data_IF_183107438646
#
_entry.id   IF_183107438646
#
_cell.length_a   1.000
_cell.length_b   1.000
_cell.length_c   1.000
_cell.angle_alpha   90.00
_cell.angle_beta   90.00
_cell.angle_gamma   90.00
#
_symmetry.space_group_name_H-M   'P 1'
#
loop_
_entity.id
_entity.type
_entity.pdbx_description
1 polymer ?
#
# COMPACT_ATOMS: atom_id res chain seq x y z
N UNK A 1 1.33 28.08 -0.17
CA UNK A 1 -0.04 27.62 0.10
C UNK A 1 0.28 26.09 0.18
N UNK A 2 0.78 25.44 0.88
CA UNK A 2 1.03 24.08 1.14
C UNK A 2 -0.08 23.29 1.07
N UNK A 3 -0.59 22.44 -0.49
CA UNK A 3 -1.65 21.81 -0.42
C UNK A 3 -1.34 20.58 0.06
N UNK A 4 -1.97 19.92 1.35
CA UNK A 4 -2.41 19.39 2.34
C UNK A 4 -2.03 18.07 1.23
N UNK A 5 -1.14 17.26 0.96
CA UNK A 5 -1.10 15.76 0.00
C UNK A 5 -2.06 14.78 0.65
N UNK A 6 -2.76 14.35 0.39
CA UNK A 6 -3.87 13.67 1.19
C UNK A 6 -4.50 13.05 0.48
N UNK A 7 -4.27 11.58 0.78
CA UNK A 7 -5.64 11.02 0.04
C UNK A 7 -6.81 11.25 0.28
N UNK A 8 -7.67 11.34 -1.20
CA UNK A 8 -9.20 11.40 -0.63
C UNK A 8 -9.38 9.49 -0.03
N UNK A 9 -11.06 9.58 0.34
CA UNK A 9 -11.56 7.99 0.19
C UNK A 9 -11.74 7.08 -1.00
N UNK A 10 -11.92 7.90 -2.25
CA UNK A 10 -11.96 7.03 -3.39
C UNK A 10 -10.81 6.33 -3.90
N UNK A 11 -9.78 7.38 -3.59
CA UNK A 11 -8.51 6.84 -3.83
C UNK A 11 -7.77 5.56 -2.36
N UNK A 12 -8.15 5.96 -1.32
CA UNK A 12 -7.54 5.02 -0.48
C UNK A 12 -8.53 4.02 -0.42
N UNK A 13 -9.78 3.12 -1.15
CA UNK A 13 -10.55 2.47 -1.76
C UNK A 13 -9.90 1.92 -3.22
N UNK A 14 -9.72 2.91 -3.77
CA UNK A 14 -9.03 2.34 -4.51
C UNK A 14 -7.80 1.63 -4.88
N UNK A 15 -6.70 2.16 -4.05
CA UNK A 15 -5.33 1.37 -3.42
C UNK A 15 -5.58 0.19 -2.90
N UNK A 16 -6.55 0.05 -1.60
CA UNK A 16 -6.73 -1.07 -0.77
C UNK A 16 -7.70 -1.99 -1.96
N UNK A 17 -7.99 -1.99 -2.92
CA UNK A 17 -8.56 -3.17 -3.77
C UNK A 17 -7.13 -3.44 -4.63
N UNK A 18 -6.33 -2.60 -4.96
CA UNK A 18 -5.48 -3.04 -6.04
C UNK A 18 -4.41 -3.43 -4.63
N UNK A 19 -3.94 -3.51 -4.29
CA UNK A 19 -3.18 -4.06 -3.03
C UNK A 19 -3.77 -5.63 -2.71
N UNK A 20 -5.35 -5.79 -2.64
CA UNK A 20 -5.40 -6.82 -1.84
C UNK A 20 -5.63 -8.31 -3.06
N UNK A 21 -5.69 -7.37 -4.81
CA UNK A 21 -5.88 -7.96 -5.83
C UNK A 21 -3.94 -8.58 -6.11
N UNK A 22 -3.24 -7.75 -6.04
CA UNK A 22 -1.84 -7.57 -6.48
C UNK A 22 -1.04 -8.33 -5.70
N UNK A 23 -1.27 -7.55 -4.44
CA UNK A 23 -0.16 -7.35 -3.04
C UNK A 23 -0.24 -8.58 -2.06
N UNK A 24 -1.32 -8.54 -1.85
CA UNK A 24 -1.79 -9.71 -0.64
C UNK A 24 -1.57 -11.09 -1.15
N UNK A 25 -1.54 -11.67 -2.47
CA UNK A 25 -1.36 -12.98 -2.66
C UNK A 25 0.28 -13.44 -2.60
N UNK A 26 1.22 -12.43 -2.60
CA UNK A 26 2.81 -11.97 -2.80
C UNK A 26 3.07 -11.88 -1.02
N UNK A 27 2.50 -11.08 -0.32
CA UNK A 27 2.57 -10.92 1.05
C UNK A 27 2.62 -12.23 1.33
N UNK A 28 1.28 -12.98 1.28
CA UNK A 28 0.79 -14.05 1.75
C UNK A 28 2.45 -15.15 1.65
N UNK A 29 2.52 -15.26 0.79
CA UNK A 29 3.41 -15.95 0.05
C UNK A 29 4.86 -15.98 1.15
N UNK A 30 5.28 -14.99 1.04
CA UNK A 30 6.42 -14.62 1.60
C UNK A 30 6.03 -14.00 3.33
N UNK A 31 5.12 -14.98 3.98
CA UNK A 31 4.57 -15.34 5.27
C UNK A 31 4.69 -13.64 6.19
N UNK A 32 4.43 -12.87 5.56
CA UNK A 32 4.45 -11.64 6.18
C UNK A 32 3.33 -11.31 7.17
N UNK A 33 3.54 -10.07 8.18
CA UNK A 33 2.66 -10.52 9.39
C UNK A 33 2.53 -9.03 9.35
N UNK A 34 3.18 -7.95 9.70
CA UNK A 34 2.62 -6.38 9.25
C UNK A 34 3.66 -5.40 8.72
N UNK A 35 3.36 -4.25 8.17
CA UNK A 35 4.43 -4.21 6.96
C UNK A 35 3.95 -2.38 6.41
N UNK A 36 4.72 -2.17 5.99
CA UNK A 36 4.32 -0.56 5.19
C UNK A 36 4.92 -1.03 3.94
N UNK A 37 4.47 -0.35 2.41
CA UNK A 37 4.83 -1.15 1.42
C UNK A 37 4.43 0.36 0.43
N UNK A 38 5.50 0.94 -0.52
CA UNK A 38 4.59 2.00 -1.29
C UNK A 38 3.57 1.24 -2.08
N UNK A 39 2.86 2.34 -2.71
CA UNK A 39 1.77 2.60 -3.49
C UNK A 39 1.57 2.41 -4.81
N UNK A 40 3.18 2.65 -5.36
CA UNK A 40 2.96 2.72 -6.96
C UNK A 40 2.74 1.46 -7.75
N UNK A 41 2.22 0.17 -6.71
CA UNK A 41 1.97 -1.00 -7.82
C UNK A 41 -0.14 -0.75 -7.64
N UNK A 42 -0.71 0.55 -7.48
CA UNK A 42 -1.58 1.22 -7.96
C UNK A 42 -1.56 2.27 -8.79
N UNK A 43 -0.27 2.54 -9.25
CA UNK A 43 -0.15 3.78 -10.14
C UNK A 43 1.17 5.26 -9.69
N UNK A 44 1.61 5.50 -10.60
CA UNK A 44 2.70 6.18 -10.45
C UNK A 44 2.60 7.44 -9.39
N UNK A 45 1.20 8.12 -9.14
CA UNK A 45 0.70 9.16 -8.66
C UNK A 45 0.88 9.02 -7.19
N UNK A 46 0.48 7.50 -6.83
CA UNK A 46 0.92 7.09 -5.38
C UNK A 46 2.16 7.02 -4.97
N UNK A 47 2.96 6.72 -5.81
CA UNK A 47 4.46 6.11 -5.40
C UNK A 47 5.24 6.52 -3.70
N UNK A 48 4.62 7.61 -3.73
CA UNK A 48 5.22 8.81 -2.50
C UNK A 48 4.37 8.95 -1.38
N UNK A 49 3.35 7.26 -1.21
CA UNK A 49 2.24 7.01 -0.42
C UNK A 49 2.64 5.54 -0.01
N UNK A 50 2.84 4.61 1.09
CA UNK A 50 2.60 4.25 1.86
C UNK A 50 1.66 3.52 2.62
N UNK A 51 1.08 2.27 2.34
CA UNK A 51 0.33 1.66 2.71
C UNK A 51 0.46 0.40 3.96
N UNK A 52 0.05 0.88 4.83
CA UNK A 52 0.70 0.14 6.29
C UNK A 52 -0.66 -1.07 6.57
N UNK A 53 -0.12 -2.32 6.57
CA UNK A 53 -1.40 -3.30 6.72
C UNK A 53 -0.45 -4.30 8.02
N UNK A 54 -1.54 -5.04 8.25
CA UNK A 54 -1.31 -6.40 9.24
C UNK A 54 -2.28 -7.50 8.54
N UNK A 55 -1.34 -8.92 9.13
CA UNK A 55 -2.16 -10.38 8.91
C UNK A 55 -3.26 -10.06 10.11
N UNK A 56 -4.43 -10.51 8.98
CA UNK A 56 -5.88 -10.56 9.86
C UNK A 56 -6.49 -11.99 9.77
N UNK A 57 -5.94 -12.99 9.92
CA UNK A 57 -7.00 -14.63 9.80
C UNK A 57 -6.28 -14.85 8.82
N UNK A 58 -6.89 -15.18 7.92
CA UNK A 58 -6.07 -15.49 6.51
C UNK A 58 -6.08 -14.90 5.19
N UNK A 59 -5.77 -13.31 5.73
CA UNK A 59 -5.74 -12.29 4.98
C UNK A 59 -4.88 -11.00 5.39
N UNK A 60 -5.23 -9.91 5.09
CA UNK A 60 -4.73 -9.01 5.23
C UNK A 60 -5.33 -7.77 5.73
N UNK A 61 -5.29 -6.69 6.74
CA UNK A 61 -6.09 -5.59 7.01
C UNK A 61 -5.15 -4.52 6.82
N UNK A 62 -6.19 -3.22 5.64
CA UNK A 62 -5.31 -1.93 5.50
C UNK A 62 -5.50 -1.24 6.89
N UNK A 63 -4.07 -0.69 7.63
CA UNK A 63 -4.53 0.26 8.80
C UNK A 63 -4.57 1.45 8.51
N UNK A 64 -3.09 2.07 7.80
CA UNK A 64 -3.44 3.32 7.34
C UNK A 64 -2.66 3.69 6.24
N UNK A 65 -2.52 5.01 6.21
CA UNK A 65 -1.78 5.71 4.32
C UNK A 65 -0.75 6.48 4.65
N UNK A 66 0.10 6.56 4.52
CA UNK A 66 1.31 7.47 4.89
C UNK A 66 1.83 8.21 3.58
N UNK A 67 1.93 9.23 3.61
CA UNK A 67 2.66 9.78 2.82
C UNK A 67 4.63 10.06 2.92
N UNK A 68 5.63 9.34 2.29
CA UNK A 68 6.25 9.56 2.60
C UNK A 68 6.98 10.14 1.16
N UNK A 69 7.69 11.30 1.18
CA UNK A 69 8.46 11.83 -0.14
C UNK A 69 9.41 11.02 -0.63
N UNK A 70 10.45 10.29 0.58
CA UNK A 70 11.66 9.44 0.34
C UNK A 70 11.35 7.87 -0.23
N UNK A 71 10.12 7.45 -0.15
CA UNK A 71 9.27 6.48 -0.15
C UNK A 71 9.90 5.84 -1.91
N UNK A 72 10.33 4.93 -2.18
CA UNK A 72 10.86 4.44 -2.83
C UNK A 72 10.09 2.64 -3.75
N UNK A 73 9.65 3.10 -4.96
CA UNK A 73 9.23 1.70 -5.22
C UNK A 73 9.98 -0.24 -5.15
N UNK A 74 9.01 -1.02 -4.54
CA UNK A 74 9.92 -2.10 -4.38
C UNK A 74 9.76 -2.88 -5.41
N UNK A 75 11.05 -3.34 -5.79
CA UNK A 75 10.82 -4.34 -6.91
C UNK A 75 10.39 -5.78 -6.41
N UNK A 76 8.65 -5.80 -6.19
CA UNK A 76 8.10 -7.19 -5.92
C UNK A 76 9.05 -8.47 -7.00
N UNK A 77 9.94 -9.41 -6.10
CA UNK A 77 10.59 -10.42 -7.17
C UNK A 77 9.24 -11.37 -7.34
N UNK A 78 8.88 -11.50 -8.54
CA UNK A 78 8.06 -12.16 -9.25
C UNK A 78 8.15 -13.68 -9.01
#
# INVERSE_FOLDING_TARGET
MDSFIELDEEEKAFISDVFFEKMAPKLKKLNARIGAIPCDFAGNKYKNWLIHFRSSGNGFEVVDFEYDPDARPIDYPI
#
